data_IF_268336857939
#
_entry.id   IF_268336857939
#
_cell.length_a   1.000
_cell.length_b   1.000
_cell.length_c   1.000
_cell.angle_alpha   90.00
_cell.angle_beta   90.00
_cell.angle_gamma   90.00
#
_symmetry.space_group_name_H-M   'P 1'
#
loop_
_entity.id
_entity.type
_entity.pdbx_description
1 polymer ?
#
# COMPACT_ATOMS: atom_id res chain seq x y z
N UNK A 1 30.65 -10.36 -30.00
CA UNK A 1 28.68 -10.18 -30.00
C UNK A 1 28.71 -10.25 -28.15
N UNK A 2 28.13 -9.55 -27.93
CA UNK A 2 28.71 -9.64 -26.52
C UNK A 2 27.41 -9.98 -25.30
N UNK A 3 27.54 -11.23 -24.36
CA UNK A 3 26.47 -11.72 -23.43
C UNK A 3 26.30 -10.88 -22.21
N UNK A 4 25.52 -9.63 -22.60
CA UNK A 4 25.13 -9.24 -20.87
C UNK A 4 24.19 -9.10 -20.34
N UNK A 5 23.14 -10.11 -21.17
CA UNK A 5 21.71 -9.95 -20.82
C UNK A 5 21.60 -10.89 -19.45
N UNK A 6 22.17 -11.68 -19.19
CA UNK A 6 22.30 -12.77 -18.14
C UNK A 6 22.58 -12.37 -16.75
N UNK A 7 23.63 -11.59 -16.29
CA UNK A 7 24.40 -11.04 -15.18
C UNK A 7 23.16 -10.32 -14.57
N UNK A 8 22.81 -9.76 -15.27
CA UNK A 8 22.07 -8.55 -13.93
C UNK A 8 20.93 -8.70 -13.53
N UNK A 9 19.92 -9.74 -14.14
CA UNK A 9 19.12 -10.33 -14.19
C UNK A 9 19.39 -11.46 -12.55
N UNK A 10 20.30 -12.09 -12.82
CA UNK A 10 20.60 -12.84 -11.75
C UNK A 10 21.52 -12.39 -10.47
N UNK A 11 21.92 -10.95 -10.56
CA UNK A 11 22.43 -10.34 -9.56
C UNK A 11 20.92 -9.73 -8.65
N UNK A 12 20.13 -9.37 -9.91
CA UNK A 12 19.07 -8.70 -8.78
C UNK A 12 17.91 -9.95 -8.04
N UNK A 13 18.21 -11.40 -8.64
CA UNK A 13 17.51 -12.34 -7.62
C UNK A 13 18.50 -12.69 -6.48
N UNK A 14 19.90 -12.74 -6.37
CA UNK A 14 20.65 -12.70 -5.48
C UNK A 14 20.60 -12.11 -4.50
N UNK A 15 19.89 -11.00 -4.57
CA UNK A 15 20.37 -10.10 -3.77
C UNK A 15 18.83 -9.90 -2.84
N UNK A 16 17.90 -10.67 -3.08
CA UNK A 16 16.54 -11.18 -2.24
C UNK A 16 17.79 -12.55 -1.56
N UNK A 17 18.53 -11.95 -0.30
CA UNK A 17 19.48 -12.90 0.80
C UNK A 17 18.12 -13.91 1.31
N UNK A 18 17.53 -14.81 0.47
CA UNK A 18 16.80 -15.97 1.52
C UNK A 18 18.46 -16.60 2.42
N UNK A 19 19.20 -16.72 2.31
CA UNK A 19 20.62 -17.13 2.35
C UNK A 19 20.52 -17.32 4.22
N UNK A 20 20.21 -15.95 4.94
CA UNK A 20 20.53 -16.12 6.29
C UNK A 20 18.78 -17.08 7.17
N UNK A 21 17.86 -16.96 6.61
CA UNK A 21 17.32 -17.84 6.84
C UNK A 21 16.87 -20.03 6.58
N UNK A 22 17.77 -19.79 5.73
CA UNK A 22 17.85 -21.20 5.20
C UNK A 22 19.35 -21.85 5.76
N UNK A 23 19.85 -21.14 6.10
CA UNK A 23 21.21 -21.76 7.20
C UNK A 23 20.88 -21.80 8.69
N UNK A 24 19.79 -21.07 9.13
CA UNK A 24 19.07 -21.22 10.20
C UNK A 24 18.16 -22.71 10.10
N UNK A 25 17.52 -22.76 9.20
CA UNK A 25 16.91 -24.18 9.21
C UNK A 25 17.72 -25.32 9.11
N UNK A 26 18.71 -25.49 9.02
CA UNK A 26 19.60 -26.24 8.83
C UNK A 26 20.43 -27.04 9.86
N UNK A 27 20.32 -26.13 11.27
CA UNK A 27 20.69 -26.69 12.17
C UNK A 27 19.03 -26.64 13.66
N UNK A 28 18.44 -27.29 13.10
CA UNK A 28 17.41 -27.57 14.05
C UNK A 28 16.48 -28.87 12.97
N UNK A 29 17.40 -29.74 13.00
CA UNK A 29 16.51 -31.07 12.76
C UNK A 29 15.01 -31.40 13.75
N UNK A 30 14.61 -30.83 14.04
CA UNK A 30 12.98 -30.54 14.45
C UNK A 30 12.16 -31.18 13.12
N UNK A 31 11.63 -31.89 12.67
CA UNK A 31 10.44 -32.80 12.00
C UNK A 31 10.06 -31.72 12.40
N UNK A 32 9.24 -30.49 11.88
CA UNK A 32 7.86 -29.61 12.48
C UNK A 32 6.75 -30.72 11.65
N UNK A 33 6.07 -31.10 12.82
CA UNK A 33 4.47 -31.72 12.12
C UNK A 33 4.31 -30.77 11.61
N UNK A 34 3.19 -31.40 10.01
CA UNK A 34 1.99 -30.37 9.08
C UNK A 34 1.41 -29.56 10.35
N UNK A 35 0.67 -30.17 10.79
CA UNK A 35 0.21 -29.37 12.01
C UNK A 35 0.60 -28.08 12.40
N UNK A 36 2.13 -28.34 13.48
CA UNK A 36 2.94 -27.17 13.90
C UNK A 36 3.26 -25.97 13.09
N UNK A 37 3.69 -26.93 11.46
CA UNK A 37 4.31 -25.71 10.46
C UNK A 37 2.66 -24.95 9.97
N UNK A 38 1.90 -25.07 10.13
CA UNK A 38 0.46 -24.36 9.84
C UNK A 38 0.16 -23.38 11.21
N UNK A 39 0.21 -23.68 12.31
CA UNK A 39 0.74 -23.12 13.46
C UNK A 39 1.19 -22.28 13.39
N UNK A 40 2.38 -22.37 13.38
CA UNK A 40 3.31 -21.45 12.63
C UNK A 40 3.05 -20.30 11.64
N UNK A 41 2.48 -21.28 10.62
CA UNK A 41 2.32 -19.84 9.57
C UNK A 41 0.97 -18.50 10.32
N UNK A 42 0.08 -19.43 10.97
CA UNK A 42 -1.43 -18.94 11.23
C UNK A 42 -0.32 -17.64 12.50
N UNK A 43 0.26 -17.91 13.32
CA UNK A 43 0.83 -17.21 14.74
C UNK A 43 1.54 -16.03 13.45
N UNK A 44 2.32 -16.01 12.56
CA UNK A 44 3.10 -14.99 11.92
C UNK A 44 2.33 -14.05 11.02
N UNK A 45 0.79 -14.74 10.65
CA UNK A 45 -0.27 -14.06 10.31
C UNK A 45 -0.78 -13.08 10.92
N UNK A 46 -0.91 -13.87 11.90
CA UNK A 46 -2.15 -12.99 13.34
C UNK A 46 -0.82 -11.77 14.06
N UNK A 47 0.52 -12.32 13.98
CA UNK A 47 1.66 -10.99 14.55
C UNK A 47 1.43 -9.97 13.54
N UNK A 48 1.32 -10.37 12.15
CA UNK A 48 1.13 -8.98 11.30
C UNK A 48 0.12 -8.26 10.98
N UNK A 49 -1.08 -9.14 11.19
CA UNK A 49 -2.24 -8.26 11.43
C UNK A 49 -2.24 -7.47 12.83
N UNK A 50 -1.59 -7.96 13.59
CA UNK A 50 -1.31 -6.56 14.79
C UNK A 50 -0.80 -5.63 14.88
N UNK A 51 0.59 -5.71 14.13
CA UNK A 51 1.67 -5.10 13.50
C UNK A 51 1.15 -3.75 12.51
N UNK A 52 0.33 -4.30 11.54
CA UNK A 52 -0.60 -3.41 10.24
C UNK A 52 -1.56 -3.33 10.98
N UNK A 53 -2.15 -3.26 12.05
CA UNK A 53 -3.33 -3.12 12.93
C UNK A 53 -3.15 -1.66 13.80
N UNK A 54 -1.87 -2.05 14.30
CA UNK A 54 -0.90 -0.62 14.92
C UNK A 54 -0.55 0.63 14.08
N UNK A 55 -0.24 -0.10 12.62
CA UNK A 55 0.15 0.62 12.08
C UNK A 55 -1.00 1.37 11.31
N UNK A 56 -2.43 0.86 11.07
CA UNK A 56 -3.71 1.66 10.66
C UNK A 56 -3.40 2.87 10.33
N UNK A 57 -3.09 3.36 11.43
CA UNK A 57 -2.69 5.24 11.64
C UNK A 57 -2.11 6.08 10.20
N UNK A 58 -0.99 5.20 9.52
CA UNK A 58 -0.85 5.16 8.04
C UNK A 58 -1.17 5.18 6.90
N UNK A 59 -2.21 3.96 6.89
CA UNK A 59 -3.30 3.65 5.80
C UNK A 59 -4.39 4.99 6.24
N UNK A 60 -4.91 5.46 7.00
CA UNK A 60 -5.60 6.19 7.33
C UNK A 60 -5.36 7.85 7.07
N UNK A 61 -3.91 7.93 7.23
CA UNK A 61 -3.13 9.50 6.95
C UNK A 61 -2.86 9.21 5.62
N UNK A 62 -3.07 8.32 4.91
CA UNK A 62 -2.51 8.45 3.41
C UNK A 62 -4.68 8.62 2.65
N UNK A 63 -5.05 7.73 3.32
CA UNK A 63 -6.60 7.70 2.83
C UNK A 63 -6.89 8.90 2.70
N UNK A 64 -6.95 9.87 4.02
CA UNK A 64 -7.37 10.66 3.87
C UNK A 64 -6.78 12.15 3.56
N UNK A 65 -4.83 12.10 3.36
CA UNK A 65 -4.53 12.72 2.44
C UNK A 65 -4.87 13.25 0.99
N UNK A 66 -5.14 12.09 0.41
CA UNK A 66 -5.53 11.74 -1.16
C UNK A 66 -6.74 11.74 -1.14
N UNK A 67 -7.80 12.21 0.09
CA UNK A 67 -9.13 12.31 -0.28
C UNK A 67 -9.59 13.78 -0.11
N UNK A 68 -8.63 14.27 1.08
CA UNK A 68 -8.96 16.06 0.89
C UNK A 68 -7.97 16.57 -0.51
N UNK A 69 -6.96 16.01 -0.75
CA UNK A 69 -6.67 16.39 -2.18
C UNK A 69 -7.18 16.49 -3.17
N UNK A 70 -8.14 14.98 -3.61
CA UNK A 70 -9.24 14.94 -4.21
C UNK A 70 -9.70 16.30 -4.27
N UNK A 71 -10.86 16.25 -3.11
CA UNK A 71 -12.18 17.10 -2.81
C UNK A 71 -11.58 18.77 -2.97
N UNK A 72 -10.48 18.75 -2.62
CA UNK A 72 -10.18 20.52 -1.96
C UNK A 72 -9.41 20.29 -3.93
N UNK A 73 -9.03 19.65 -5.11
CA UNK A 73 -9.20 19.73 -6.55
C UNK A 73 -10.05 19.91 -6.78
N UNK A 74 -11.21 19.35 -6.73
CA UNK A 74 -12.48 19.44 -8.07
C UNK A 74 -13.42 20.71 -6.87
N UNK A 75 -13.37 20.99 -6.13
CA UNK A 75 -13.81 22.67 -5.33
C UNK A 75 -12.51 23.90 -6.49
N UNK A 76 -11.46 23.83 -6.09
CA UNK A 76 -10.49 24.45 -6.81
C UNK A 76 -10.79 24.33 -8.11
N UNK A 77 -11.16 23.73 -8.83
CA UNK A 77 -11.68 23.19 -10.49
C UNK A 77 -12.94 23.77 -11.02
N UNK A 78 -13.77 23.40 -10.17
CA UNK A 78 -15.17 23.02 -10.40
C UNK A 78 -15.97 24.68 -10.17
N UNK A 79 -15.34 25.14 -9.03
CA UNK A 79 -16.29 25.43 -7.83
C UNK A 79 -15.77 27.52 -8.24
N UNK A 80 -14.22 27.34 -7.95
CA UNK A 80 -13.59 28.56 -8.28
C UNK A 80 -13.02 28.58 -9.43
N UNK A 81 -12.89 27.47 -10.28
CA UNK A 81 -12.62 27.89 -11.33
C UNK A 81 -11.20 28.27 -11.26
N UNK A 82 -10.01 27.73 -11.18
CA UNK A 82 -9.05 28.07 -10.85
C UNK A 82 -7.86 27.67 -11.34
N UNK A 83 -6.84 28.20 -12.06
CA UNK A 83 -6.33 27.53 -12.96
C UNK A 83 -5.20 26.47 -12.53
N UNK A 84 -4.63 27.05 -11.60
CA UNK A 84 -3.68 26.13 -10.30
C UNK A 84 -3.96 24.94 -9.27
N UNK A 85 -5.59 24.59 -10.31
CA UNK A 85 -5.93 23.64 -9.08
C UNK A 85 -5.30 22.79 -8.20
N UNK A 86 -4.39 22.18 -9.19
CA UNK A 86 -3.33 21.51 -9.06
C UNK A 86 -2.23 21.41 -7.62
N UNK A 87 -2.61 22.67 -6.84
CA UNK A 87 -2.05 22.97 -5.20
C UNK A 87 -2.76 22.41 -4.46
N UNK A 88 -3.43 21.68 -4.64
CA UNK A 88 -4.57 20.87 -3.96
C UNK A 88 -3.68 19.65 -3.66
N UNK A 89 -2.35 19.03 -4.61
CA UNK A 89 -1.65 18.05 -3.97
C UNK A 89 -0.35 18.98 -2.80
N UNK A 90 -0.54 19.72 -2.50
CA UNK A 90 0.77 20.32 -1.87
C UNK A 90 -0.01 19.26 -0.27
N UNK A 91 -0.96 18.75 0.33
CA UNK A 91 -1.14 18.05 1.29
C UNK A 91 -0.23 16.64 1.16
N UNK A 92 0.22 16.36 0.15
CA UNK A 92 1.04 14.92 -0.29
C UNK A 92 2.07 15.58 0.59
N UNK A 93 3.01 15.91 -0.07
CA UNK A 93 4.40 16.23 0.76
C UNK A 93 4.20 16.70 2.73
N UNK A 94 3.25 16.98 2.92
CA UNK A 94 3.07 17.11 3.97
C UNK A 94 2.45 15.98 4.98
N UNK A 95 2.29 15.17 3.96
CA UNK A 95 1.63 13.77 4.52
C UNK A 95 2.75 12.87 4.65
N UNK A 96 3.25 12.98 3.62
CA UNK A 96 5.23 12.13 3.71
C UNK A 96 5.84 12.93 4.88
N UNK A 97 5.85 14.35 5.21
CA UNK A 97 6.75 14.99 6.36
C UNK A 97 6.33 13.95 7.37
N UNK A 98 4.77 14.19 7.73
CA UNK A 98 4.15 13.65 9.17
C UNK A 98 4.58 11.83 9.13
N UNK A 99 4.41 11.36 7.81
CA UNK A 99 4.94 9.92 7.86
C UNK A 99 6.30 9.30 8.03
N UNK A 100 7.23 10.37 7.60
CA UNK A 100 9.01 10.16 8.05
C UNK A 100 9.29 10.19 9.37
N UNK A 101 8.20 11.26 10.43
CA UNK A 101 8.08 11.65 11.49
C UNK A 101 7.57 10.70 12.69
N UNK A 102 6.76 10.27 11.57
CA UNK A 102 5.95 8.99 12.60
C UNK A 102 7.04 7.68 12.07
N UNK A 103 7.87 7.40 11.39
CA UNK A 103 8.63 6.12 10.80
C UNK A 103 9.59 6.22 11.92
N UNK A 104 10.37 7.78 12.29
CA UNK A 104 11.43 7.60 12.99
C UNK A 104 11.21 7.66 14.42
N UNK A 105 10.02 7.90 14.93
CA UNK A 105 9.30 7.52 16.59
C UNK A 105 9.53 6.52 16.75
N UNK A 106 8.77 5.53 15.92
CA UNK A 106 8.02 4.43 16.28
C UNK A 106 9.01 3.14 15.79
N UNK A 107 10.31 3.19 15.06
CA UNK A 107 11.40 2.61 14.38
C UNK A 107 11.91 1.66 16.18
N UNK A 108 11.86 2.26 17.31
CA UNK A 108 12.77 2.44 18.37
C UNK A 108 11.94 1.02 18.60
N UNK A 109 11.08 0.84 18.76
CA UNK A 109 10.30 -0.88 19.50
C UNK A 109 9.91 -1.94 18.58
N UNK A 110 10.11 -1.70 17.53
CA UNK A 110 10.17 -3.42 17.30
C UNK A 110 10.91 -4.05 17.09
N UNK A 111 11.02 -5.37 17.93
CA UNK A 111 11.80 -5.81 18.02
C UNK A 111 12.57 -7.22 16.88
N UNK A 112 10.91 -7.50 16.61
CA UNK A 112 11.32 -8.55 15.31
C UNK A 112 10.29 -8.10 13.94
N UNK A 113 10.90 -8.54 13.10
CA UNK A 113 10.00 -8.60 11.43
C UNK A 113 9.88 -9.74 11.03
N UNK A 114 8.64 -9.89 11.05
CA UNK A 114 8.00 -11.24 9.58
C UNK A 114 8.39 -10.88 8.76
N UNK A 115 8.27 -12.12 8.48
CA UNK A 115 8.41 -12.29 6.59
C UNK A 115 7.39 -11.30 5.64
N UNK A 116 6.01 -11.40 6.58
CA UNK A 116 4.70 -10.78 5.86
C UNK A 116 4.86 -9.75 6.21
N UNK A 117 5.48 -8.98 7.17
CA UNK A 117 5.66 -7.77 7.40
C UNK A 117 6.56 -6.70 6.25
N UNK A 118 8.09 -7.83 5.91
CA UNK A 118 8.71 -7.23 4.92
C UNK A 118 7.88 -7.06 3.66
N UNK A 119 7.30 -8.43 3.12
CA UNK A 119 7.01 -8.86 2.34
C UNK A 119 5.73 -7.17 1.64
N UNK A 120 4.70 -6.98 3.01
CA UNK A 120 4.47 -6.09 2.63
C UNK A 120 4.57 -4.40 2.89
N UNK A 121 5.94 -4.02 3.21
CA UNK A 121 6.83 -3.32 3.41
C UNK A 121 7.45 -3.28 1.92
N UNK A 122 7.87 -4.51 1.65
CA UNK A 122 8.09 -3.99 0.18
C UNK A 122 7.43 -3.39 -1.66
N UNK A 123 6.18 -4.42 -0.92
CA UNK A 123 4.97 -3.81 -1.89
C UNK A 123 4.78 -2.54 -1.82
N UNK A 124 4.74 -1.75 -0.59
CA UNK A 124 4.14 -0.03 -0.68
C UNK A 124 5.50 0.16 -1.34
N UNK A 125 6.77 -0.12 -0.69
CA UNK A 125 8.08 0.87 -1.57
C UNK A 125 8.19 0.43 -3.29
N UNK A 126 7.67 -0.36 -3.92
CA UNK A 126 7.44 -0.52 -5.38
C UNK A 126 6.15 0.36 -5.75
N UNK A 127 5.38 0.33 -5.34
CA UNK A 127 4.21 1.32 -5.35
C UNK A 127 3.97 2.65 -5.50
N UNK A 128 5.08 2.71 -4.27
CA UNK A 128 5.82 4.47 -4.16
C UNK A 128 6.83 5.01 -5.34
N UNK A 129 7.41 4.16 -5.80
CA UNK A 129 8.60 4.23 -6.74
C UNK A 129 7.78 4.48 -8.43
N UNK A 130 6.23 3.51 -8.45
CA UNK A 130 5.79 3.56 -9.61
C UNK A 130 4.84 4.77 -9.35
N UNK A 131 4.68 5.63 -8.58
CA UNK A 131 4.10 6.90 -8.49
C UNK A 131 5.22 8.02 -8.64
N UNK A 132 6.69 8.11 -8.56
CA UNK A 132 7.44 8.90 -9.16
C UNK A 132 7.65 8.56 -10.41
N UNK A 133 7.32 7.03 -11.07
CA UNK A 133 8.17 6.94 -12.47
C UNK A 133 6.92 7.83 -13.31
N UNK A 134 5.56 7.35 -12.47
CA UNK A 134 4.18 7.63 -12.99
C UNK A 134 4.42 9.42 -13.25
N UNK A 135 4.96 9.63 -12.21
CA UNK A 135 4.95 11.49 -12.33
C UNK A 135 5.43 12.07 -13.77
N UNK A 136 6.57 11.73 -13.88
CA UNK A 136 7.64 11.86 -14.97
C UNK A 136 6.93 11.54 -16.35
N UNK A 137 6.02 10.38 -16.26
CA UNK A 137 5.54 9.94 -17.64
C UNK A 137 4.38 10.76 -17.68
N UNK A 138 3.60 10.85 -16.73
CA UNK A 138 2.23 12.71 -16.95
C UNK A 138 3.19 13.69 -17.02
N UNK A 139 4.15 14.05 -16.57
CA UNK A 139 4.67 15.19 -17.18
C UNK A 139 4.81 15.60 -18.43
N UNK A 140 5.34 14.32 -19.46
CA UNK A 140 5.64 14.57 -20.88
C UNK A 140 4.27 14.38 -21.91
N UNK A 141 3.08 13.25 -21.26
CA UNK A 141 1.91 12.95 -22.00
C UNK A 141 0.33 13.74 -21.41
N UNK A 142 0.89 14.83 -20.32
CA UNK A 142 -0.30 14.80 -19.63
C UNK A 142 -0.88 14.75 -18.37
N UNK A 143 -1.22 15.63 -17.46
CA UNK A 143 -2.21 14.99 -16.06
C UNK A 143 -3.36 14.63 -15.86
N UNK A 144 -4.40 15.45 -17.38
CA UNK A 144 -5.55 14.47 -17.42
C UNK A 144 -6.10 13.06 -17.50
N UNK A 145 -4.61 12.16 -17.72
CA UNK A 145 -4.74 11.20 -17.86
C UNK A 145 -4.56 9.84 -16.74
N UNK A 146 -4.06 10.71 -15.54
CA UNK A 146 -3.48 10.25 -14.33
C UNK A 146 -4.21 9.20 -13.34
N UNK A 147 -5.55 9.96 -13.43
CA UNK A 147 -6.43 9.04 -12.26
C UNK A 147 -6.64 7.41 -12.37
N UNK A 148 -6.51 6.95 -13.42
CA UNK A 148 -7.07 5.68 -14.06
C UNK A 148 -5.83 4.76 -12.91
N UNK A 149 -4.60 5.71 -13.50
CA UNK A 149 -3.60 5.24 -13.34
C UNK A 149 -3.16 4.92 -11.40
N UNK A 150 -3.36 5.59 -10.92
CA UNK A 150 -3.29 6.25 -9.70
C UNK A 150 -4.82 5.17 -9.08
N UNK A 151 -5.84 5.23 -9.50
CA UNK A 151 -6.46 4.10 -8.96
C UNK A 151 -6.06 2.61 -8.98
N UNK A 152 -5.40 2.63 -9.92
CA UNK A 152 -5.11 0.90 -10.71
C UNK A 152 -4.05 0.83 -9.52
N UNK A 153 -2.97 1.23 -9.24
CA UNK A 153 -2.09 1.26 -8.19
C UNK A 153 -2.56 1.00 -6.53
N UNK A 154 -3.33 1.99 -6.32
CA UNK A 154 -4.23 1.57 -4.83
C UNK A 154 -4.89 0.27 -4.73
N UNK A 155 -5.28 -0.13 -5.88
CA UNK A 155 -6.33 -1.09 -5.82
C UNK A 155 -4.67 -2.92 -5.62
N UNK A 156 -3.79 -2.38 -6.51
CA UNK A 156 -3.19 -3.23 -6.79
C UNK A 156 -2.38 -3.57 -5.43
N UNK A 157 -2.04 -2.45 -4.55
CA UNK A 157 -1.31 -2.67 -2.97
C UNK A 157 -2.15 -3.06 -2.05
N UNK A 158 -3.69 -2.42 -2.44
CA UNK A 158 -4.13 -3.06 -1.39
C UNK A 158 -4.89 -4.44 -1.43
N UNK A 159 -5.16 -4.92 -2.27
CA UNK A 159 -5.61 -6.02 -2.57
C UNK A 159 -4.35 -6.99 -2.24
N UNK A 160 -3.09 -6.72 -2.41
CA UNK A 160 -1.77 -7.67 -2.33
C UNK A 160 -1.78 -7.30 -0.51
N UNK A 161 -2.06 -6.33 -0.25
CA UNK A 161 -1.49 -6.36 1.32
C UNK A 161 -2.85 -7.08 1.99
N UNK A 162 -4.05 -7.00 1.84
CA UNK A 162 -5.14 -7.65 2.41
C UNK A 162 -5.51 -9.08 1.71
N UNK A 163 -4.62 -9.91 0.67
CA UNK A 163 -4.06 -11.03 0.42
C UNK A 163 -2.68 -12.08 1.50
N UNK A 164 -2.16 -10.93 1.82
CA UNK A 164 -1.06 -11.51 2.84
C UNK A 164 -1.39 -11.36 4.48
N UNK A 165 -2.20 -10.60 4.45
CA UNK A 165 -2.93 -10.69 6.02
C UNK A 165 -4.01 -11.17 6.08
N UNK A 166 -4.75 -11.72 4.79
CA UNK A 166 -5.87 -12.74 4.72
C UNK A 166 -6.97 -11.92 5.07
N UNK A 167 -6.89 -10.81 5.00
CA UNK A 167 -7.83 -9.82 4.94
C UNK A 167 -9.23 -9.21 3.93
N UNK A 168 -10.44 -10.13 4.45
CA UNK A 168 -10.95 -9.57 3.64
C UNK A 168 -11.76 -8.34 3.16
N UNK A 169 -11.99 -7.72 3.87
CA UNK A 169 -12.74 -6.26 3.25
C UNK A 169 -11.69 -5.31 2.43
N UNK A 170 -10.02 -5.44 2.56
CA UNK A 170 -9.07 -4.76 2.03
C UNK A 170 -9.22 -5.52 0.58
N UNK A 171 -9.16 -7.51 0.14
CA UNK A 171 -9.60 -7.80 -1.38
C UNK A 171 -10.37 -7.14 -1.53
N UNK A 172 -11.79 -7.23 -1.34
CA UNK A 172 -12.54 -6.77 -1.64
C UNK A 172 -12.73 -5.05 -2.33
N UNK A 173 -11.94 -4.45 -1.38
CA UNK A 173 -11.42 -2.94 -1.72
C UNK A 173 -11.09 -2.49 -2.71
N UNK A 174 -9.44 -3.43 -2.61
CA UNK A 174 -8.51 -3.85 -3.78
C UNK A 174 -9.53 -4.16 -5.54
N UNK A 175 -9.89 -4.88 -5.65
CA UNK A 175 -10.75 -5.46 -6.35
C UNK A 175 -11.96 -4.47 -6.91
N UNK A 176 -12.59 -3.52 -6.24
CA UNK A 176 -13.29 -2.46 -6.54
C UNK A 176 -12.31 -1.52 -7.20
N UNK A 177 -11.56 -1.36 -6.33
CA UNK A 177 -10.65 0.05 -7.23
C UNK A 177 -10.44 -0.39 -8.57
N UNK A 178 -9.75 -1.75 -9.02
CA UNK A 178 -9.46 -1.89 -10.21
C UNK A 178 -10.85 -2.23 -11.29
N UNK A 179 -11.51 -1.89 -10.80
CA UNK A 179 -12.88 -2.12 -11.70
C UNK A 179 -13.06 -0.33 -11.66
N UNK A 180 -12.86 0.84 -11.02
CA UNK A 180 -12.93 1.54 -11.02
C UNK A 180 -12.23 2.13 -11.80
N UNK A 181 -10.68 1.80 -11.95
CA UNK A 181 -9.60 2.51 -12.72
C UNK A 181 -10.16 2.71 -14.12
N UNK A 182 -11.01 1.11 -14.21
CA UNK A 182 -10.92 0.92 -15.84
C UNK A 182 -12.39 1.73 -16.06
N UNK A 183 -13.14 2.15 -15.20
CA UNK A 183 -14.48 2.55 -15.54
C UNK A 183 -13.87 4.58 -16.01
N UNK A 184 -12.80 4.68 -15.00
CA UNK A 184 -12.06 6.14 -14.45
C UNK A 184 -11.59 6.71 -16.07
N UNK A 185 -11.21 5.93 -16.80
CA UNK A 185 -10.57 5.40 -18.24
C UNK A 185 -12.09 6.70 -19.20
N UNK A 186 -13.21 6.14 -19.30
CA UNK A 186 -14.35 6.88 -20.03
C UNK A 186 -14.83 7.98 -19.34
N UNK A 187 -14.47 8.62 -18.60
CA UNK A 187 -15.12 9.75 -18.14
C UNK A 187 -14.58 10.79 -18.07
N UNK A 188 -14.90 12.33 -18.44
CA UNK A 188 -14.35 13.30 -18.03
C UNK A 188 -13.43 13.87 -17.05
N UNK A 189 -12.10 14.84 -17.37
CA UNK A 189 -11.33 14.85 -15.96
C UNK A 189 -11.66 15.16 -14.41
N UNK A 190 -12.79 15.93 -14.30
CA UNK A 190 -13.60 16.44 -13.38
C UNK A 190 -14.27 15.59 -12.43
N UNK A 191 -14.83 14.29 -13.30
CA UNK A 191 -15.80 12.66 -12.73
C UNK A 191 -14.50 12.26 -12.07
N UNK A 192 -13.27 12.15 -13.15
CA UNK A 192 -12.18 11.52 -12.55
C UNK A 192 -11.70 11.53 -11.10
N UNK A 193 -11.50 12.82 -10.89
CA UNK A 193 -10.90 13.31 -9.46
C UNK A 193 -11.65 12.67 -8.44
N UNK A 194 -13.37 12.72 -8.73
CA UNK A 194 -14.03 12.06 -7.66
C UNK A 194 -14.17 10.54 -7.59
N UNK A 195 -14.13 10.45 -8.98
CA UNK A 195 -13.73 8.68 -8.74
C UNK A 195 -12.75 8.01 -7.54
N UNK A 196 -11.66 8.89 -8.17
CA UNK A 196 -10.43 8.88 -7.57
C UNK A 196 -10.77 9.05 -6.08
N UNK A 197 -11.79 10.07 -5.09
CA UNK A 197 -11.95 9.88 -3.96
C UNK A 197 -12.98 9.14 -3.25
N UNK A 198 -13.59 8.49 -3.99
CA UNK A 198 -14.45 7.47 -4.01
C UNK A 198 -13.84 5.72 -3.80
N UNK A 199 -13.10 5.84 -4.50
CA UNK A 199 -11.89 4.58 -4.83
C UNK A 199 -10.75 4.65 -3.47
N UNK A 200 -10.94 5.58 -3.19
CA UNK A 200 -9.79 5.91 -1.67
C UNK A 200 -11.10 5.34 -0.29
N UNK A 201 -12.20 5.63 -0.61
CA UNK A 201 -12.79 5.81 0.53
C UNK A 201 -13.34 4.18 0.77
N UNK A 202 -13.58 3.64 -0.41
CA UNK A 202 -13.61 2.09 -0.16
C UNK A 202 -12.25 1.08 0.21
N UNK A 203 -11.33 1.40 -0.56
CA UNK A 203 -10.17 0.70 -0.24
C UNK A 203 -9.27 0.83 0.69
N UNK A 204 -9.33 2.01 1.18
CA UNK A 204 -8.46 2.40 2.51
C UNK A 204 -8.89 2.66 3.68
N UNK A 205 -10.07 3.57 3.65
CA UNK A 205 -10.49 4.37 4.88
C UNK A 205 -11.39 3.46 5.13
N UNK A 206 -12.15 2.73 4.93
CA UNK A 206 -13.47 1.82 5.16
C UNK A 206 -13.07 0.07 5.83
N UNK A 207 -11.86 -0.25 4.91
CA UNK A 207 -11.02 -1.12 5.13
C UNK A 207 -9.94 -0.89 6.57
N UNK A 208 -9.56 0.32 6.73
CA UNK A 208 -8.21 0.88 7.73
C UNK A 208 -9.31 0.81 8.93
N UNK A 209 -10.67 1.67 9.01
CA UNK A 209 -11.15 1.27 9.97
C UNK A 209 -11.57 0.66 10.98
N UNK A 210 -12.36 -0.50 9.92
CA UNK A 210 -12.67 -1.98 10.05
C UNK A 210 -11.32 -2.95 10.44
N UNK A 211 -10.24 -2.83 9.80
CA UNK A 211 -9.07 -3.04 10.80
C UNK A 211 -8.78 -3.29 11.94
N UNK A 212 -9.09 -0.99 12.30
CA UNK A 212 -8.53 -1.07 13.26
C UNK A 212 -9.63 -1.51 14.51
N UNK A 213 -10.64 -1.36 13.71
CA UNK A 213 -12.15 -1.87 15.11
C UNK A 213 -11.92 -3.28 15.55
N UNK A 214 -11.47 -3.70 14.86
CA UNK A 214 -11.26 -5.64 14.59
C UNK A 214 -10.32 -5.87 16.06
N UNK A 215 -8.75 -5.33 15.94
CA UNK A 215 -7.95 -5.24 16.65
C UNK A 215 -8.23 -4.71 18.04
N UNK A 216 -9.06 -3.68 18.28
CA UNK A 216 -9.54 -3.08 19.55
C UNK A 216 -10.21 -4.02 20.08
N UNK A 217 -11.15 -4.95 19.63
CA UNK A 217 -12.02 -6.19 20.39
C UNK A 217 -11.30 -7.19 20.63
N UNK A 218 -10.26 -7.71 19.62
CA UNK A 218 -9.00 -8.63 20.30
C UNK A 218 -8.70 -8.24 20.88
N UNK A 219 -8.02 -7.29 21.34
CA UNK A 219 -7.21 -6.42 22.74
C UNK A 219 -8.23 -6.59 23.99
N UNK A 220 -9.39 -6.54 23.70
CA UNK A 220 -10.23 -6.53 24.90
C UNK A 220 -10.76 -7.98 25.46
N UNK A 221 -10.80 -8.63 24.39
CA UNK A 221 -10.79 -10.14 24.90
C UNK A 221 -9.70 -10.99 25.77
N UNK A 222 -8.53 -10.05 25.56
CA UNK A 222 -6.88 -10.83 26.73
C UNK A 222 -6.88 -10.16 28.02
#
# INVERSE_FOLDING_TARGET
MNNWSGTCFHQLFTFIQIKPYLQNMNNSDKDFSPQESLLLIRSMIETTKHSISDNSHFFLLWGWATMIGCITQYFLLVVVHFEKHYYAWFVTPVAVAIHLIFISRYKKDQQVKTFISEATESVWIIIGASYMALFFVFYHIGWQYCFPFYIMLYGIGTFISGSLIKFKPMKIGGIICLCLAAATSYVPYTTQILLMAFAILISYIIPGYLLRNQYRKDNQLK
#
